data_IF_719005784751
#
_entry.id   IF_719005784751
#
_cell.length_a   1.000
_cell.length_b   1.000
_cell.length_c   1.000
_cell.angle_alpha   90.00
_cell.angle_beta   90.00
_cell.angle_gamma   90.00
#
_symmetry.space_group_name_H-M   'P 1'
#
loop_
_entity.id
_entity.type
_entity.pdbx_description
1 polymer ?
#
# COMPACT_ATOMS: atom_id res chain seq x y z
N UNK A 1 -2.82 3.07 -25.14
CA UNK A 1 -1.72 2.85 -24.10
C UNK A 1 -2.22 2.25 -22.74
N UNK A 2 -3.06 3.32 -21.58
CA UNK A 2 -2.91 3.17 -20.28
C UNK A 2 -3.56 2.19 -20.23
N UNK A 3 -5.35 0.89 -21.03
CA UNK A 3 -5.61 -0.11 -20.70
C UNK A 3 -4.58 -0.77 -20.69
N UNK A 4 -3.74 -1.22 -21.65
CA UNK A 4 -2.64 -1.99 -21.90
C UNK A 4 -1.97 -2.42 -20.62
N UNK A 5 -1.64 -1.40 -19.75
CA UNK A 5 -0.70 -1.41 -18.51
C UNK A 5 -1.31 -1.76 -17.83
N UNK A 6 -2.89 -1.11 -17.55
CA UNK A 6 -3.63 -1.57 -16.32
C UNK A 6 -4.26 -3.31 -16.55
N UNK A 7 -4.17 -3.86 -17.74
CA UNK A 7 -4.78 -5.19 -17.85
C UNK A 7 -3.49 -6.05 -17.41
N UNK A 8 -1.90 -5.64 -18.22
CA UNK A 8 -0.73 -6.13 -17.70
C UNK A 8 -0.43 -6.08 -16.14
N UNK A 9 -0.76 -5.49 -15.35
CA UNK A 9 -0.65 -5.19 -13.90
C UNK A 9 -1.48 -6.60 -13.46
N UNK A 10 -2.75 -6.36 -13.47
CA UNK A 10 -3.85 -6.96 -12.92
C UNK A 10 -3.25 -8.66 -13.42
N UNK A 11 -2.78 -8.84 -14.67
CA UNK A 11 -2.57 -10.33 -14.87
C UNK A 11 -1.40 -10.59 -14.27
N UNK A 12 -0.48 -9.91 -13.97
CA UNK A 12 0.55 -10.53 -12.91
C UNK A 12 0.25 -10.43 -11.56
N UNK A 13 -0.88 -9.50 -11.17
CA UNK A 13 -1.24 -9.55 -9.34
C UNK A 13 -1.80 -10.81 -9.87
N UNK A 14 -3.23 -11.26 -10.14
CA UNK A 14 -3.49 -12.32 -10.44
C UNK A 14 -2.22 -13.41 -10.38
N UNK A 15 -1.94 -13.62 -11.15
CA UNK A 15 -0.59 -14.91 -11.01
C UNK A 15 -0.11 -14.89 -10.20
N UNK A 16 0.49 -13.90 -9.78
CA UNK A 16 1.37 -13.54 -8.24
C UNK A 16 -0.01 -14.34 -6.81
N UNK A 17 -1.02 -13.58 -7.03
CA UNK A 17 -2.12 -14.46 -5.95
C UNK A 17 -2.45 -16.21 -6.26
N UNK A 18 -2.14 -16.30 -7.00
CA UNK A 18 -2.24 -17.93 -8.09
C UNK A 18 -1.18 -18.45 -7.17
N UNK A 19 -0.13 -17.86 -7.43
CA UNK A 19 1.38 -18.90 -7.45
C UNK A 19 1.67 -18.78 -5.64
N UNK A 20 1.16 -17.78 -5.00
CA UNK A 20 1.27 -17.58 -3.65
C UNK A 20 -0.09 -18.57 -2.63
N UNK A 21 -1.17 -18.93 -3.98
CA UNK A 21 -2.15 -19.66 -3.21
C UNK A 21 -2.74 -20.80 -4.40
N UNK A 22 -1.41 -21.42 -4.16
CA UNK A 22 -1.90 -22.80 -5.34
C UNK A 22 -3.05 -23.68 -4.85
N UNK A 23 -3.16 -24.10 -3.86
CA UNK A 23 -3.77 -24.97 -3.38
C UNK A 23 -5.68 -24.65 -3.37
N UNK A 24 -5.91 -24.40 -4.25
CA UNK A 24 -7.12 -23.31 -4.19
C UNK A 24 -8.46 -24.67 -3.90
N UNK A 25 -8.50 -25.77 -4.25
CA UNK A 25 -9.54 -26.79 -3.67
C UNK A 25 -9.30 -27.03 -2.12
N UNK A 26 -8.55 -26.54 -1.64
CA UNK A 26 -8.68 -26.71 -0.07
C UNK A 26 -9.35 -25.82 0.41
N UNK A 27 -9.51 -24.46 -0.18
CA UNK A 27 -10.61 -23.46 0.35
C UNK A 27 -12.15 -23.95 0.48
N UNK A 28 -12.56 -25.00 -0.63
CA UNK A 28 -13.92 -25.77 -0.47
C UNK A 28 -13.88 -27.08 0.66
N UNK A 29 -12.78 -27.93 0.53
CA UNK A 29 -12.24 -28.73 1.50
C UNK A 29 -12.17 -27.98 3.43
N UNK A 30 -12.09 -26.83 3.31
CA UNK A 30 -11.42 -26.76 4.44
C UNK A 30 -10.62 -27.23 5.46
N UNK A 31 -9.67 -27.56 5.02
CA UNK A 31 -8.60 -28.30 5.27
C UNK A 31 -7.06 -27.37 5.19
N UNK A 32 -6.68 -26.66 6.01
CA UNK A 32 -5.37 -26.35 6.01
C UNK A 32 -3.52 -26.88 5.12
N UNK A 33 -3.32 -26.76 4.18
CA UNK A 33 -2.16 -27.23 4.01
C UNK A 33 -1.09 -27.06 5.14
N UNK A 34 -0.43 -28.23 5.21
CA UNK A 34 0.83 -28.34 6.52
C UNK A 34 2.06 -28.71 5.94
N UNK A 35 2.08 -28.96 4.35
CA UNK A 35 3.35 -28.72 3.72
C UNK A 35 4.78 -27.74 4.36
N UNK A 36 6.03 -28.32 3.84
CA UNK A 36 7.21 -27.25 4.31
C UNK A 36 7.03 -25.90 3.86
N UNK A 37 6.68 -26.03 2.56
CA UNK A 37 6.17 -24.56 2.36
C UNK A 37 5.83 -23.77 2.83
N UNK A 38 4.86 -23.97 3.87
CA UNK A 38 3.95 -22.96 4.74
C UNK A 38 5.21 -22.39 5.89
N UNK A 39 6.14 -23.16 6.34
CA UNK A 39 7.57 -22.49 6.93
C UNK A 39 7.93 -21.29 6.32
N UNK A 40 8.24 -20.95 4.96
CA UNK A 40 8.53 -20.06 4.09
C UNK A 40 7.83 -18.61 4.43
N UNK A 41 7.89 -17.22 4.30
CA UNK A 41 7.25 -16.49 4.44
C UNK A 41 7.09 -15.67 3.07
N UNK A 42 5.89 -14.84 2.42
CA UNK A 42 5.70 -14.88 1.57
C UNK A 42 6.11 -13.02 1.25
N UNK A 43 6.08 -12.75 0.56
CA UNK A 43 6.49 -11.11 0.35
C UNK A 43 5.53 -10.44 0.82
N UNK A 44 4.17 -10.92 0.77
CA UNK A 44 2.99 -10.09 1.07
C UNK A 44 2.28 -10.53 2.17
N UNK A 45 1.08 -10.03 2.27
CA UNK A 45 0.37 -10.27 3.24
C UNK A 45 -0.33 -11.82 2.75
N UNK A 46 -0.52 -12.82 3.11
CA UNK A 46 -0.94 -14.25 3.05
C UNK A 46 -1.24 -14.87 4.04
N UNK A 47 -2.36 -15.00 4.73
CA UNK A 47 -2.28 -15.63 5.86
C UNK A 47 -2.05 -17.06 5.76
N UNK A 48 -1.14 -17.33 7.46
CA UNK A 48 -0.91 -18.81 7.73
C UNK A 48 -1.68 -19.47 7.49
N UNK A 49 -3.22 -19.20 8.04
CA UNK A 49 -4.44 -20.40 8.48
C UNK A 49 -4.73 -19.92 6.65
N UNK A 50 -4.72 -20.03 6.14
CA UNK A 50 -5.47 -19.73 4.37
C UNK A 50 -5.34 -21.31 4.19
N UNK A 51 -6.59 -22.04 3.62
CA UNK A 51 -6.13 -23.12 3.22
C UNK A 51 -5.54 -23.36 1.66
N UNK A 52 -5.60 -22.28 0.71
CA UNK A 52 -4.79 -22.40 -0.15
C UNK A 52 -3.39 -21.66 -0.46
N UNK A 53 -3.36 -21.10 0.70
CA UNK A 53 -1.60 -20.12 0.72
C UNK A 53 -0.80 -21.36 0.86
N UNK A 54 0.66 -21.63 0.14
CA UNK A 54 1.65 -22.10 0.19
C UNK A 54 2.68 -21.74 1.41
N UNK A 55 2.55 -20.22 1.77
CA UNK A 55 3.77 -19.60 2.09
C UNK A 55 2.64 -19.09 3.97
N UNK A 56 3.54 -18.50 4.73
CA UNK A 56 3.20 -17.65 5.59
C UNK A 56 3.15 -16.10 5.77
N UNK A 57 2.10 -15.78 6.49
CA UNK A 57 3.02 -14.23 6.83
C UNK A 57 3.85 -13.90 7.45
N UNK A 58 4.24 -12.63 6.53
CA UNK A 58 5.89 -12.51 7.73
C UNK A 58 5.26 -11.17 8.77
N UNK A 59 4.14 -11.09 8.89
CA UNK A 59 3.62 -10.08 10.18
C UNK A 59 2.90 -11.07 10.70
N UNK A 60 2.46 -12.37 10.57
CA UNK A 60 2.01 -13.58 11.24
C UNK A 60 3.45 -13.98 12.11
N UNK A 61 3.74 -14.44 11.16
CA UNK A 61 5.24 -15.22 11.61
C UNK A 61 6.24 -13.98 12.80
N UNK A 62 6.13 -12.68 12.62
CA UNK A 62 6.75 -11.83 13.76
C UNK A 62 6.05 -11.71 14.94
N UNK A 63 4.73 -12.10 14.86
CA UNK A 63 3.83 -12.16 16.25
C UNK A 63 3.51 -13.19 17.15
N UNK A 64 3.92 -14.32 16.34
CA UNK A 64 3.71 -15.57 16.95
C UNK A 64 5.07 -15.88 17.55
N UNK A 65 5.80 -15.00 17.97
CA UNK A 65 7.36 -15.70 18.41
C UNK A 65 7.83 -14.13 19.32
N UNK A 66 7.07 -12.96 19.97
CA UNK A 66 7.53 -12.39 20.99
C UNK A 66 7.79 -13.45 22.38
N UNK A 67 8.65 -14.15 22.32
CA UNK A 67 9.05 -15.80 22.91
C UNK A 67 10.16 -15.70 23.47
N UNK A 68 10.40 -16.17 25.24
CA UNK A 68 11.96 -16.44 25.39
C UNK A 68 12.21 -17.67 25.31
N UNK A 69 12.48 -18.20 24.26
CA UNK A 69 13.03 -19.56 23.87
C UNK A 69 13.56 -19.88 22.56
N UNK A 70 12.85 -19.45 21.50
CA UNK A 70 13.30 -19.48 20.25
C UNK A 70 13.34 -18.07 19.22
N UNK A 71 14.17 -16.90 19.57
CA UNK A 71 14.76 -15.77 19.13
C UNK A 71 14.82 -16.56 17.28
N UNK A 72 14.97 -17.74 16.95
CA UNK A 72 15.36 -17.88 15.51
C UNK A 72 14.12 -17.49 14.24
N UNK A 73 12.97 -17.96 14.71
CA UNK A 73 12.12 -17.29 13.66
C UNK A 73 11.48 -15.56 13.52
N UNK A 74 11.84 -15.47 15.15
CA UNK A 74 11.32 -13.92 14.45
C UNK A 74 12.25 -13.00 14.24
N UNK A 75 13.56 -13.60 14.22
CA UNK A 75 15.34 -13.23 13.29
C UNK A 75 14.89 -13.96 11.75
N UNK A 76 14.37 -14.84 11.43
CA UNK A 76 13.63 -15.12 10.25
C UNK A 76 13.01 -14.43 9.64
N UNK A 77 11.66 -13.87 10.09
CA UNK A 77 10.55 -13.15 9.50
C UNK A 77 11.29 -11.84 9.43
N UNK A 78 12.13 -11.03 10.47
CA UNK A 78 12.69 -9.85 10.65
C UNK A 78 13.93 -10.31 9.36
N UNK A 79 14.25 -10.58 9.24
CA UNK A 79 15.43 -10.64 7.57
C UNK A 79 14.71 -11.04 6.76
N UNK A 80 13.88 -11.83 6.57
CA UNK A 80 13.03 -12.11 5.09
C UNK A 80 12.38 -10.91 5.07
N UNK A 81 11.78 -9.93 6.12
CA UNK A 81 11.08 -8.58 5.54
C UNK A 81 11.81 -7.27 5.50
N UNK A 82 12.99 -7.41 5.64
CA UNK A 82 14.61 -6.51 5.38
C UNK A 82 14.56 -7.16 3.71
N UNK A 83 15.26 -7.90 3.82
CA UNK A 83 15.74 -8.41 2.29
C UNK A 83 14.69 -8.39 1.17
N UNK A 84 13.05 -8.54 1.48
CA UNK A 84 12.20 -7.89 0.61
C UNK A 84 11.91 -6.32 0.54
N UNK A 85 12.60 -5.79 1.56
CA UNK A 85 12.18 -4.37 1.75
C UNK A 85 13.16 -3.54 1.18
N UNK A 86 14.66 -4.24 1.25
CA UNK A 86 15.64 -3.64 0.53
C UNK A 86 16.03 -3.77 -0.76
N UNK A 87 15.38 -4.77 -1.15
CA UNK A 87 15.17 -5.45 -2.91
C UNK A 87 14.24 -4.75 -3.86
N UNK A 88 12.93 -4.97 -3.02
CA UNK A 88 12.06 -4.51 -4.02
C UNK A 88 11.31 -3.44 -3.10
N UNK A 89 11.33 -3.16 -1.73
CA UNK A 89 10.49 -2.29 -1.06
C UNK A 89 8.92 -2.65 -1.01
N UNK A 90 8.70 -1.40 -1.34
CA UNK A 90 6.58 -1.52 -1.47
C UNK A 90 6.19 -2.25 -2.60
N UNK A 91 6.97 -2.36 -3.64
CA UNK A 91 7.04 -3.29 -5.08
C UNK A 91 5.95 -4.48 -4.90
N UNK A 92 6.33 -5.14 -3.87
CA UNK A 92 5.69 -6.39 -3.40
C UNK A 92 4.36 -6.06 -2.67
N UNK A 93 3.87 -4.94 -2.60
CA UNK A 93 2.48 -4.43 -1.81
C UNK A 93 1.69 -4.34 -3.13
N UNK A 94 2.78 -3.75 -4.55
CA UNK A 94 1.92 -3.46 -5.63
C UNK A 94 1.19 -4.39 -6.82
N UNK A 95 2.34 -5.47 -6.74
CA UNK A 95 2.39 -6.70 -7.55
C UNK A 95 1.97 -8.21 -6.99
N UNK A 96 2.38 -8.32 -5.68
CA UNK A 96 2.61 -9.37 -4.91
C UNK A 96 1.65 -9.90 -3.86
N UNK A 97 1.01 -8.21 -3.80
CA UNK A 97 -0.08 -8.53 -2.60
C UNK A 97 -1.30 -9.17 -2.71
N UNK A 98 -2.13 -9.89 -2.55
CA UNK A 98 -3.56 -10.61 -2.88
C UNK A 98 -4.48 -9.63 -2.46
N UNK A 99 -4.56 -9.19 -1.10
CA UNK A 99 -5.38 -7.98 -0.58
C UNK A 99 -4.96 -6.48 -1.53
N UNK A 100 -3.99 -6.09 -1.70
CA UNK A 100 -3.65 -5.06 -2.29
C UNK A 100 -4.47 -5.21 -4.04
N UNK A 101 -4.43 -6.55 -4.31
CA UNK A 101 -5.15 -6.68 -5.62
C UNK A 101 -6.76 -6.78 -5.81
N UNK A 102 -6.88 -7.13 -4.64
CA UNK A 102 -8.38 -6.86 -4.22
C UNK A 102 -9.28 -5.84 -3.88
N UNK A 103 -8.36 -4.95 -3.26
CA UNK A 103 -8.59 -3.25 -3.24
C UNK A 103 -8.66 -2.75 -4.62
N UNK A 104 -7.82 -2.89 -5.36
CA UNK A 104 -7.57 -2.45 -6.95
C UNK A 104 -8.66 -2.70 -7.24
N UNK A 105 -9.21 -4.05 -7.98
CA UNK A 105 -10.20 -4.35 -8.43
C UNK A 105 -11.77 -3.92 -7.56
N UNK A 106 -11.66 -3.76 -6.04
CA UNK A 106 -13.13 -2.85 -5.74
C UNK A 106 -12.59 -1.88 -5.96
N UNK A 107 -11.60 -1.00 -6.44
CA UNK A 107 -12.19 0.41 -6.49
C UNK A 107 -11.94 0.95 -8.17
N UNK A 108 -12.30 -0.48 -8.83
CA UNK A 108 -13.08 0.07 -9.79
C UNK A 108 -14.47 -0.07 -10.32
N UNK A 109 -14.92 -0.67 -9.11
CA UNK A 109 -16.83 -0.47 -9.01
C UNK A 109 -16.68 0.97 -9.37
N UNK A 110 -17.85 0.98 -10.86
CA UNK A 110 -18.72 2.42 -10.39
C UNK A 110 -19.29 2.92 -9.22
N UNK A 111 -18.53 3.64 -8.71
CA UNK A 111 -19.55 4.57 -7.01
C UNK A 111 -18.66 5.76 -7.33
N UNK A 112 -19.43 6.33 -6.37
CA UNK A 112 -18.66 7.58 -6.10
C UNK A 112 -17.43 7.78 -5.13
N UNK A 113 -16.09 8.31 -5.91
CA UNK A 113 -14.96 8.28 -5.64
C UNK A 113 -14.26 9.42 -4.56
N UNK A 114 -14.59 8.86 -3.21
CA UNK A 114 -14.20 9.83 -2.29
C UNK A 114 -12.60 10.19 -2.19
N UNK A 115 -12.77 11.96 -2.21
CA UNK A 115 -11.51 12.39 -2.09
C UNK A 115 -10.98 12.81 -0.66
N UNK A 116 -9.96 11.87 0.29
CA UNK A 116 -9.65 12.41 1.21
C UNK A 116 -8.88 14.13 1.50
N UNK A 117 -9.35 14.75 2.52
CA UNK A 117 -8.27 15.86 2.02
C UNK A 117 -6.94 15.80 2.46
N UNK A 118 -6.33 16.24 2.06
CA UNK A 118 -4.10 15.75 2.06
C UNK A 118 -4.27 16.07 3.98
N UNK A 119 -4.19 16.66 4.29
CA UNK A 119 -4.77 16.79 5.85
C UNK A 119 -4.80 15.58 6.68
N UNK A 120 -5.82 15.34 6.87
CA UNK A 120 -6.73 14.22 7.42
C UNK A 120 -5.64 12.95 6.33
N UNK A 121 -5.76 12.85 5.40
CA UNK A 121 -4.79 11.35 4.47
C UNK A 121 -3.29 11.45 5.23
N UNK A 122 -2.59 12.85 5.86
CA UNK A 122 -1.69 12.48 5.99
C UNK A 122 -1.36 12.10 7.68
N UNK A 123 -2.60 12.49 8.54
CA UNK A 123 -2.82 12.07 9.93
C UNK A 123 -2.57 9.94 9.91
N UNK A 124 -3.48 10.31 9.00
CA UNK A 124 -4.64 8.44 9.16
C UNK A 124 -3.21 7.56 8.28
N UNK A 125 -2.52 8.26 7.24
CA UNK A 125 -1.03 7.63 7.33
C UNK A 125 -0.03 6.83 8.06
N UNK A 126 -0.17 7.71 9.51
CA UNK A 126 0.48 7.72 10.67
C UNK A 126 -0.27 6.42 11.18
N UNK A 127 -1.15 6.00 11.51
CA UNK A 127 -2.02 5.11 11.79
C UNK A 127 -1.75 3.84 11.74
N UNK A 128 -1.01 3.62 10.48
CA UNK A 128 -0.33 1.99 10.18
C UNK A 128 0.80 1.79 11.18
N UNK A 129 1.59 2.92 11.72
CA UNK A 129 2.62 2.58 12.42
C UNK A 129 1.91 2.84 14.01
N UNK A 130 1.15 3.29 14.36
CA UNK A 130 0.75 3.14 15.49
C UNK A 130 -0.06 1.47 15.33
N UNK A 131 -0.74 1.21 14.54
CA UNK A 131 -0.83 -0.42 14.23
C UNK A 131 0.55 -1.39 14.50
N UNK A 132 1.65 -0.64 13.52
CA UNK A 132 2.68 -1.45 13.52
C UNK A 132 3.44 -1.61 15.29
N UNK A 133 3.58 -0.77 16.01
CA UNK A 133 4.19 -0.77 17.34
C UNK A 133 3.04 -1.23 18.29
N UNK A 134 2.23 -0.88 17.96
CA UNK A 134 0.90 -1.57 19.58
C UNK A 134 0.51 -2.59 18.88
N UNK A 135 -0.03 -3.35 18.02
CA UNK A 135 -0.42 -4.21 17.72
C UNK A 135 0.15 -5.41 17.09
N UNK A 136 1.32 -5.19 16.48
CA UNK A 136 2.30 -5.65 16.33
C UNK A 136 3.49 -6.25 17.32
N UNK A 137 3.53 -5.22 17.67
CA UNK A 137 5.28 -5.79 18.97
C UNK A 137 4.95 -5.11 20.26
N UNK A 138 4.29 -3.99 20.96
CA UNK A 138 4.06 -4.05 21.90
C UNK A 138 3.29 -5.42 22.87
N UNK A 139 1.68 -5.19 22.07
CA UNK A 139 0.86 -5.97 22.69
C UNK A 139 1.27 -7.37 22.88
N UNK A 140 1.75 -8.01 21.53
CA UNK A 140 2.19 -9.35 21.75
C UNK A 140 3.40 -9.64 22.63
N UNK A 141 4.09 -8.50 22.95
CA UNK A 141 5.35 -8.63 24.10
C UNK A 141 4.55 -8.13 25.30
N UNK A 142 3.67 -7.80 25.66
CA UNK A 142 3.49 -7.21 26.76
C UNK A 142 1.82 -7.95 27.60
N UNK A 143 1.10 -8.36 26.85
CA UNK A 143 0.26 -9.14 26.77
C UNK A 143 0.28 -10.59 26.42
N UNK A 144 0.91 -11.40 27.38
CA UNK A 144 1.09 -12.34 27.53
C UNK A 144 0.28 -13.22 28.20
N UNK A 145 0.23 -14.78 27.45
CA UNK A 145 -0.83 -15.75 28.00
C UNK A 145 0.07 -16.63 28.91
N UNK A 146 -0.77 -17.31 29.82
CA UNK A 146 0.09 -18.20 31.00
C UNK A 146 1.20 -18.80 30.94
N UNK A 147 1.45 -19.12 29.37
CA UNK A 147 2.61 -19.48 28.93
C UNK A 147 4.10 -19.03 28.72
N UNK A 148 3.40 -17.89 28.88
CA UNK A 148 4.41 -16.59 28.24
C UNK A 148 4.40 -16.19 26.91
N UNK A 149 3.43 -17.02 26.01
CA UNK A 149 3.04 -16.68 24.50
C UNK A 149 2.41 -15.57 24.55
N UNK A 150 2.70 -14.53 23.85
CA UNK A 150 1.75 -13.14 22.95
C UNK A 150 0.60 -13.57 21.86
N UNK A 151 -0.70 -13.00 21.90
CA UNK A 151 -1.38 -13.60 21.32
C UNK A 151 -1.25 -13.15 20.41
N UNK A 152 -1.21 -12.80 18.16
CA UNK A 152 -1.19 -12.42 17.42
C UNK A 152 -2.26 -11.24 17.31
N UNK A 153 -2.46 -9.75 18.31
CA UNK A 153 -3.31 -9.61 18.11
C UNK A 153 -4.02 -9.10 16.67
N UNK A 154 -2.62 -8.13 15.89
CA UNK A 154 -3.36 -7.75 14.65
C UNK A 154 -3.82 -8.96 13.62
N UNK A 155 -3.41 -9.94 14.16
CA UNK A 155 -4.17 -10.92 13.18
C UNK A 155 -5.34 -11.47 13.48
N UNK A 156 -5.41 -11.25 15.11
CA UNK A 156 -6.92 -11.42 15.71
C UNK A 156 -7.73 -10.92 15.64
N UNK A 157 -7.34 -9.72 15.48
CA UNK A 157 -8.28 -8.31 15.92
C UNK A 157 -8.95 -7.01 14.46
N UNK A 158 -7.05 -7.13 13.61
CA UNK A 158 -7.84 -6.16 12.34
C UNK A 158 -7.17 -7.02 11.19
N UNK A 159 -6.32 -7.62 10.97
CA UNK A 159 -5.80 -8.29 10.09
C UNK A 159 -7.24 -8.78 8.73
N UNK A 160 -8.18 -7.75 7.46
CA UNK A 160 -8.77 -8.06 6.93
C UNK A 160 -8.14 -9.02 5.79
N UNK A 161 -7.51 -9.38 5.52
CA UNK A 161 -6.74 -10.57 4.66
C UNK A 161 -6.53 -11.72 5.22
N UNK A 162 -6.52 -12.09 6.37
CA UNK A 162 -7.07 -13.26 7.26
C UNK A 162 -8.38 -13.41 7.79
N UNK A 163 -9.21 -12.31 7.72
CA UNK A 163 -11.00 -12.47 8.07
C UNK A 163 -11.13 -13.05 6.87
N UNK A 164 -10.85 -12.90 5.43
CA UNK A 164 -11.24 -13.37 4.09
C UNK A 164 -11.03 -14.34 3.23
N UNK A 165 -9.17 -14.52 3.45
CA UNK A 165 -8.63 -15.83 2.92
C UNK A 165 -8.82 -17.07 3.81
N UNK A 166 -8.89 -17.12 5.08
CA UNK A 166 -8.38 -18.24 6.44
C UNK A 166 -10.11 -17.85 6.79
N UNK A 167 -10.63 -16.68 7.05
CA UNK A 167 -11.96 -17.39 8.32
C UNK A 167 -13.28 -17.58 7.06
N UNK A 168 -13.81 -16.81 6.73
CA UNK A 168 -14.60 -17.09 5.89
C UNK A 168 -14.59 -18.61 5.56
N UNK A 169 -13.66 -19.23 4.65
CA UNK A 169 -13.07 -20.54 3.91
C UNK A 169 -13.55 -21.67 4.88
N UNK A 170 -12.90 -21.28 6.39
CA UNK A 170 -12.59 -22.07 6.92
C UNK A 170 -13.95 -22.48 8.01
N UNK A 171 -14.39 -21.21 8.36
CA UNK A 171 -15.92 -21.16 9.16
C UNK A 171 -17.04 -21.92 8.17
N UNK A 172 -17.06 -21.84 6.62
CA UNK A 172 -18.10 -22.36 5.80
C UNK A 172 -17.93 -23.69 5.61
N UNK A 173 -16.93 -24.08 5.67
CA UNK A 173 -16.25 -25.75 5.82
C UNK A 173 -16.74 -26.25 7.12
N UNK A 174 -16.74 -26.25 8.04
CA UNK A 174 -16.36 -26.90 9.06
C UNK A 174 -17.29 -26.64 10.28
N UNK A 175 -18.57 -27.05 10.55
CA UNK A 175 -19.61 -27.20 11.26
C UNK A 175 -19.00 -26.64 12.97
N UNK A 176 -18.36 -27.55 13.03
CA UNK A 176 -17.12 -27.66 15.08
C UNK A 176 -17.11 -26.02 14.84
N UNK A 177 -16.20 -25.38 13.99
CA UNK A 177 -15.92 -23.77 13.63
C UNK A 177 -17.51 -23.29 13.93
N UNK A 178 -18.53 -23.39 13.49
CA UNK A 178 -19.51 -22.53 13.38
C UNK A 178 -20.02 -22.67 14.85
N UNK A 179 -20.24 -23.08 15.71
CA UNK A 179 -20.37 -23.66 16.80
C UNK A 179 -19.61 -22.95 17.56
N UNK A 180 -18.66 -22.21 17.69
CA UNK A 180 -17.61 -21.38 18.14
C UNK A 180 -17.86 -20.13 17.75
N UNK A 181 -18.61 -19.88 16.57
CA UNK A 181 -18.92 -18.30 16.39
C UNK A 181 -19.36 -17.18 18.16
N UNK A 182 -18.93 -16.04 17.90
CA UNK A 182 -18.87 -15.12 19.04
C UNK A 182 -18.15 -14.06 18.73
N UNK A 183 -18.69 -12.75 19.10
CA UNK A 183 -18.24 -11.63 18.98
C UNK A 183 -17.09 -10.87 18.32
N UNK A 184 -16.03 -11.93 18.55
CA UNK A 184 -14.76 -12.04 18.03
C UNK A 184 -14.50 -12.10 16.45
N UNK A 185 -15.73 -13.09 16.14
CA UNK A 185 -15.70 -13.50 14.86
C UNK A 185 -16.33 -11.94 13.93
N UNK A 186 -17.45 -11.73 14.91
CA UNK A 186 -18.20 -10.80 14.07
C UNK A 186 -17.87 -9.41 13.88
N UNK A 187 -16.60 -9.23 15.23
CA UNK A 187 -16.13 -8.13 14.90
C UNK A 187 -14.68 -7.83 14.10
N UNK A 188 -14.51 -9.08 13.66
CA UNK A 188 -13.32 -9.10 12.45
C UNK A 188 -13.34 -8.88 11.29
N UNK A 189 -15.01 -9.71 11.07
CA UNK A 189 -15.84 -9.92 9.95
C UNK A 189 -16.23 -8.19 9.57
N UNK A 190 -17.22 -7.38 10.66
CA UNK A 190 -17.28 -5.97 10.79
C UNK A 190 -15.71 -5.19 10.04
N UNK A 191 -15.17 -5.39 10.48
CA UNK A 191 -13.76 -4.68 10.16
C UNK A 191 -13.39 -5.10 8.55
N UNK A 192 -13.57 -6.33 8.49
CA UNK A 192 -13.10 -7.06 7.05
C UNK A 192 -14.10 -5.99 6.19
N UNK A 193 -15.49 -5.92 6.07
CA UNK A 193 -16.27 -5.69 5.63
C UNK A 193 -16.34 -4.00 5.45
N UNK A 194 -16.38 -3.44 6.51
CA UNK A 194 -15.63 -2.19 6.50
C UNK A 194 -14.56 -1.53 5.65
N UNK A 195 -13.71 -2.04 6.00
CA UNK A 195 -12.40 -2.18 4.78
C UNK A 195 -12.64 -2.41 3.09
N UNK A 196 -13.60 -3.42 2.75
CA UNK A 196 -13.79 -3.58 1.30
C UNK A 196 -14.76 -2.52 1.22
N UNK A 197 -15.65 -2.22 1.80
CA UNK A 197 -16.68 -1.12 1.44
C UNK A 197 -16.08 -0.09 1.17
N UNK A 198 -15.04 0.46 1.93
CA UNK A 198 -14.02 1.66 1.42
C UNK A 198 -12.93 1.78 0.97
N UNK A 199 -12.71 0.22 0.78
CA UNK A 199 -11.88 0.26 -0.63
C UNK A 199 -12.96 0.67 -2.14
N UNK A 200 -14.28 0.26 -2.10
CA UNK A 200 -14.72 0.94 -3.36
C UNK A 200 -14.82 2.43 -3.45
N UNK A 201 -14.89 3.21 -2.44
CA UNK A 201 -14.83 4.63 -2.27
C UNK A 201 -13.18 5.41 -1.94
N UNK A 202 -12.21 4.84 -1.68
CA UNK A 202 -11.08 5.56 -1.59
C UNK A 202 -10.04 4.32 -1.83
N UNK A 203 -8.91 4.61 -2.79
CA UNK A 203 -8.13 3.53 -3.50
C UNK A 203 -7.03 2.84 -2.39
N UNK A 204 -6.93 2.05 -2.20
CA UNK A 204 -6.12 1.39 -1.09
C UNK A 204 -6.07 1.70 0.03
N UNK A 205 -7.41 1.90 0.94
CA UNK A 205 -7.44 2.17 2.47
C UNK A 205 -6.46 1.70 3.24
N UNK A 206 -6.94 -0.20 3.10
CA UNK A 206 -6.13 -0.44 4.40
C UNK A 206 -4.46 -0.31 4.22
N UNK A 207 -4.18 0.02 3.15
CA UNK A 207 -2.45 0.11 2.58
C UNK A 207 -1.90 1.25 3.13
N UNK A 208 -2.80 2.20 2.91
CA UNK A 208 -2.73 3.31 3.37
C UNK A 208 -2.82 3.64 5.04
N UNK A 209 -3.34 3.54 5.36
CA UNK A 209 -3.84 3.86 6.72
C UNK A 209 -3.55 2.91 7.85
N UNK A 210 -3.97 1.40 7.48
CA UNK A 210 -3.60 0.51 8.96
C UNK A 210 -2.65 -0.93 8.61
N UNK A 211 -2.22 -0.95 7.17
CA UNK A 211 -1.19 -2.10 7.22
C UNK A 211 -0.03 -1.80 7.69
N UNK A 212 0.68 -3.21 8.41
CA UNK A 212 1.77 -3.05 9.59
C UNK A 212 2.68 -3.45 8.46
N UNK A 213 2.58 -4.11 7.31
CA UNK A 213 3.27 -5.16 6.60
C UNK A 213 3.88 -3.33 5.37
N UNK A 214 2.89 -2.89 5.36
CA UNK A 214 3.11 -1.66 4.69
C UNK A 214 3.91 -0.65 5.54
N UNK A 215 4.00 -0.72 6.37
CA UNK A 215 4.62 0.53 7.29
C UNK A 215 6.24 0.15 7.62
N UNK A 216 6.69 -1.05 7.23
CA UNK A 216 7.78 -1.32 7.17
C UNK A 216 8.35 -1.48 5.61
N UNK A 217 7.71 -1.94 4.72
CA UNK A 217 8.02 -2.11 3.28
C UNK A 217 8.37 -0.36 3.44
N UNK A 218 7.77 0.63 3.76
CA UNK A 218 7.75 1.69 3.33
C UNK A 218 8.82 2.72 3.75
N UNK A 219 9.15 2.49 4.96
CA UNK A 219 10.45 2.61 5.89
C UNK A 219 11.54 2.68 4.94
N UNK A 220 11.69 1.27 4.29
CA UNK A 220 12.65 0.23 3.60
C UNK A 220 12.45 1.16 1.89
N UNK A 221 11.30 1.64 1.50
CA UNK A 221 11.73 2.53 0.04
C UNK A 221 12.52 3.44 0.20
N UNK A 222 13.48 4.08 0.82
CA UNK A 222 14.30 5.02 0.82
C UNK A 222 15.64 3.92 0.41
N UNK A 223 15.63 3.09 0.88
CA UNK A 223 17.43 2.73 0.77
C UNK A 223 17.08 1.61 -0.07
N UNK A 224 15.65 1.01 -0.71
CA UNK A 224 15.51 -0.20 -1.49
C UNK A 224 16.63 -0.04 -2.80
N UNK A 225 16.85 -1.07 -3.14
CA UNK A 225 17.46 -1.08 -4.43
C UNK A 225 16.86 -0.38 -5.97
N UNK A 226 15.41 -0.81 -6.23
CA UNK A 226 14.38 -0.88 -7.44
C UNK A 226 13.36 0.48 -6.61
N UNK A 227 13.57 1.80 -7.26
CA UNK A 227 13.01 2.90 -8.13
C UNK A 227 12.09 3.04 -8.67
N UNK A 228 11.49 4.22 -8.62
CA UNK A 228 11.62 5.26 -9.95
C UNK A 228 12.07 6.70 -9.75
N UNK A 229 12.44 6.89 -11.24
CA UNK A 229 13.21 7.90 -11.32
C UNK A 229 12.78 9.13 -11.46
N UNK A 230 12.63 10.38 -11.37
CA UNK A 230 12.08 11.45 -12.26
C UNK A 230 13.19 12.36 -12.75
N UNK A 231 13.05 12.59 -14.13
CA UNK A 231 14.08 13.41 -15.11
C UNK A 231 13.02 14.56 -15.19
N UNK A 232 14.19 15.54 -14.62
CA UNK A 232 13.53 17.34 -13.99
C UNK A 232 13.62 17.90 -15.41
N UNK A 233 14.49 17.63 -16.10
CA UNK A 233 14.96 18.70 -17.67
C UNK A 233 13.90 17.86 -18.74
N UNK A 234 13.44 16.58 -18.56
CA UNK A 234 11.94 16.76 -19.21
C UNK A 234 10.36 16.17 -18.55
N UNK A 235 10.89 16.44 -17.30
CA UNK A 235 9.06 16.82 -16.92
C UNK A 235 8.47 18.24 -17.25
N UNK A 236 6.83 18.79 -17.96
CA UNK A 236 6.90 18.96 -18.32
C UNK A 236 5.76 19.99 -17.09
N UNK A 237 6.26 19.44 -15.54
CA UNK A 237 5.24 19.46 -14.51
C UNK A 237 3.98 19.24 -14.96
N UNK A 238 2.92 18.80 -15.48
CA UNK A 238 1.72 18.66 -16.21
C UNK A 238 0.50 17.71 -14.79
N UNK A 239 1.23 17.45 -13.83
CA UNK A 239 0.31 16.73 -13.27
C UNK A 239 -0.35 15.36 -12.99
N UNK A 240 -0.34 15.00 -14.13
CA UNK A 240 -1.13 13.91 -14.61
C UNK A 240 -0.74 12.19 -13.67
N UNK A 241 0.44 12.65 -13.28
CA UNK A 241 1.04 11.40 -12.33
C UNK A 241 0.35 11.12 -11.13
N UNK A 242 0.74 12.70 -10.54
CA UNK A 242 -0.20 12.89 -9.19
C UNK A 242 -2.06 12.32 -8.93
N UNK A 243 -2.66 12.82 -10.40
CA UNK A 243 -3.84 12.46 -10.49
C UNK A 243 -3.70 10.50 -10.96
N UNK A 244 -3.22 9.96 -11.15
CA UNK A 244 -3.04 8.88 -11.85
C UNK A 244 -2.81 7.86 -10.27
N UNK A 245 -1.91 8.15 -9.26
CA UNK A 245 -1.19 7.80 -9.04
C UNK A 245 -2.46 6.81 -7.74
N UNK A 246 -2.68 5.47 -7.38
CA UNK A 246 -3.62 5.58 -6.48
C UNK A 246 -3.11 4.74 -4.96
N UNK A 247 -1.99 6.03 -4.53
CA UNK A 247 -1.31 5.73 -3.19
C UNK A 247 -1.06 7.33 -3.16
N UNK A 248 -1.90 8.30 -3.94
CA UNK A 248 -2.18 9.71 -3.83
C UNK A 248 -0.28 10.62 -3.14
N UNK A 249 0.31 9.60 -3.84
CA UNK A 249 1.98 10.32 -3.67
C UNK A 249 1.85 11.93 -3.75
N UNK A 250 2.53 12.65 -3.54
CA UNK A 250 3.15 14.09 -3.86
C UNK A 250 3.83 13.91 -5.52
N UNK A 251 3.57 13.63 -6.06
CA UNK A 251 4.06 13.59 -7.73
C UNK A 251 4.54 14.54 -8.70
N UNK A 252 5.12 15.36 -9.09
CA UNK A 252 6.05 14.18 -9.21
C UNK A 252 7.72 14.21 -8.17
N UNK A 253 7.80 15.45 -7.39
CA UNK A 253 8.95 15.53 -6.19
C UNK A 253 8.90 14.37 -5.33
N UNK A 254 7.69 13.42 -5.11
CA UNK A 254 8.18 12.55 -4.10
C UNK A 254 8.37 11.19 -4.47
N UNK A 255 8.20 10.75 -6.03
CA UNK A 255 7.89 9.56 -6.33
C UNK A 255 9.19 9.04 -6.13
N UNK A 256 10.40 9.32 -5.92
CA UNK A 256 11.81 8.82 -5.14
C UNK A 256 11.90 8.24 -3.66
N UNK A 257 11.04 8.43 -3.45
CA UNK A 257 11.48 8.76 -1.76
C UNK A 257 10.12 8.77 -0.53
N UNK A 258 8.94 8.45 -1.77
CA UNK A 258 7.78 8.59 -0.58
C UNK A 258 7.72 6.93 -0.03
N UNK A 259 7.25 7.18 1.27
CA UNK A 259 7.31 5.67 2.18
C UNK A 259 5.70 5.03 1.40
N UNK A 260 5.17 5.89 0.50
CA UNK A 260 3.65 5.29 0.21
C UNK A 260 3.93 5.01 -0.70
N UNK A 261 4.66 4.99 -1.96
CA UNK A 261 4.86 4.62 -3.62
C UNK A 261 4.91 3.24 -3.44
N UNK A 262 3.82 2.59 -4.00
CA UNK A 262 3.50 1.17 -3.83
C UNK A 262 4.88 0.87 -5.19
N UNK A 263 5.55 1.36 -6.07
CA UNK A 263 5.60 1.31 -7.25
C UNK A 263 5.28 0.47 -8.27
N UNK A 264 4.16 1.07 -8.68
CA UNK A 264 3.21 0.18 -9.57
C UNK A 264 3.41 0.55 -10.96
N UNK A 265 4.16 1.93 -10.93
CA UNK A 265 4.82 2.39 -12.80
C UNK A 265 3.44 2.93 -13.54
N UNK A 266 2.35 3.27 -12.61
CA UNK A 266 0.71 3.47 -13.37
C UNK A 266 1.58 5.14 -14.01
N UNK A 267 2.37 6.00 -12.81
CA UNK A 267 2.73 6.85 -13.27
C UNK A 267 3.51 7.38 -14.72
N UNK A 268 4.31 6.18 -14.71
CA UNK A 268 5.20 6.15 -16.02
C UNK A 268 4.79 5.94 -17.27
N UNK A 269 2.89 4.95 -17.26
CA UNK A 269 2.41 4.87 -18.20
C UNK A 269 1.93 5.73 -18.70
N UNK A 270 1.59 7.08 -17.72
CA UNK A 270 0.65 8.18 -18.53
C UNK A 270 1.18 9.38 -18.76
N UNK A 271 2.44 9.85 -18.52
CA UNK A 271 3.57 10.14 -18.60
C UNK A 271 4.05 10.70 -20.13
N UNK A 272 3.50 12.24 -20.14
CA UNK A 272 3.26 12.72 -21.98
C UNK A 272 4.80 12.96 -21.93
N UNK A 273 5.77 13.19 -20.98
CA UNK A 273 7.03 13.45 -21.36
C UNK A 273 7.93 12.20 -21.36
N UNK A 274 7.74 10.99 -20.83
CA UNK A 274 8.39 9.99 -20.34
C UNK A 274 9.17 10.27 -19.81
N UNK A 275 9.04 11.51 -18.21
CA UNK A 275 9.85 11.87 -18.02
C UNK A 275 10.46 10.84 -16.39
N UNK A 276 9.12 9.51 -17.09
CA UNK A 276 9.75 8.90 -15.25
C UNK A 276 10.23 7.47 -15.45
N UNK A 277 11.26 6.65 -15.21
CA UNK A 277 11.83 5.36 -14.99
C UNK A 277 11.84 4.79 -14.15
N UNK A 278 12.01 3.53 -14.03
CA UNK A 278 12.52 2.48 -12.93
C UNK A 278 13.67 2.91 -13.30
N UNK A 279 14.92 2.57 -11.86
CA UNK A 279 16.12 2.93 -11.88
C UNK A 279 16.30 1.66 -10.77
N UNK A 280 17.35 0.75 -11.16
CA UNK A 280 18.27 -0.34 -10.22
C UNK A 280 19.19 0.73 -9.55
N UNK A 281 19.82 0.49 -8.54
CA UNK A 281 20.59 1.44 -7.89
C UNK A 281 20.39 2.66 -7.76
N UNK A 282 21.09 4.02 -6.58
CA UNK A 282 20.89 5.20 -6.05
C UNK A 282 20.89 5.93 -7.28
N UNK A 283 19.36 6.12 -7.91
CA UNK A 283 19.69 7.61 -8.86
C UNK A 283 20.05 8.57 -7.76
N UNK A 284 21.27 8.90 -8.54
CA UNK A 284 20.95 10.29 -7.51
C UNK A 284 19.66 11.56 -7.38
N UNK A 285 20.10 11.40 -6.27
CA UNK A 285 19.15 12.73 -6.15
C UNK A 285 19.89 13.78 -7.07
N UNK A 286 19.17 14.12 -8.43
CA UNK A 286 19.43 15.24 -8.83
C UNK A 286 19.07 16.59 -8.24
N UNK A 287 20.35 16.97 -7.85
CA UNK A 287 20.62 17.84 -6.52
C UNK A 287 19.43 19.38 -6.87
N UNK A 288 18.82 19.63 -5.58
CA UNK A 288 18.58 20.86 -5.49
C UNK A 288 19.29 21.91 -6.16
N UNK A 289 19.31 22.38 -6.98
CA UNK A 289 19.97 23.34 -7.91
C UNK A 289 18.31 24.20 -8.89
N UNK A 290 18.65 25.19 -8.12
CA UNK A 290 18.07 26.69 -8.67
C UNK A 290 16.73 26.31 -9.52
N UNK A 291 15.79 27.26 -9.46
CA UNK A 291 14.71 27.22 -10.38
C UNK A 291 14.92 28.54 -10.61
N UNK A 292 15.09 29.05 -11.91
CA UNK A 292 15.05 30.39 -12.30
C UNK A 292 13.57 30.59 -12.36
N UNK A 293 13.06 31.08 -11.66
CA UNK A 293 11.40 31.69 -11.28
C UNK A 293 11.16 32.62 -12.74
N UNK A 294 11.29 32.22 -14.33
CA UNK A 294 11.45 33.01 -15.41
C UNK A 294 9.62 33.04 -15.19
N UNK A 295 9.34 34.36 -14.80
CA UNK A 295 7.85 35.04 -14.48
C UNK A 295 7.35 35.39 -16.10
N UNK A 296 7.16 33.92 -17.20
CA UNK A 296 5.74 34.23 -18.13
C UNK A 296 4.98 35.29 -17.74
N UNK A 297 5.61 36.37 -17.87
CA UNK A 297 4.56 37.39 -18.30
C UNK A 297 3.75 37.26 -19.73
N UNK A 298 2.59 36.56 -19.32
CA UNK A 298 1.08 36.61 -20.29
C UNK A 298 1.25 38.22 -21.06
N UNK A 299 1.59 38.23 -22.07
CA UNK A 299 1.28 39.75 -22.99
C UNK A 299 -0.26 39.39 -23.12
N UNK A 300 -1.45 40.70 -22.19
CA UNK A 300 -2.48 40.69 -22.38
C UNK A 300 -2.17 42.22 -23.34
N UNK A 301 -2.64 42.41 -24.48
CA UNK A 301 -3.00 43.21 -25.02
C UNK A 301 -4.62 43.38 -25.04
N UNK A 302 -4.33 45.02 -24.19
CA UNK A 302 -5.72 45.54 -23.61
C UNK A 302 -5.03 46.89 -24.52
N UNK A 303 -6.04 47.20 -25.57
CA UNK A 303 -6.24 48.05 -26.68
C UNK A 303 -7.18 48.77 -25.35
N UNK A 304 -6.56 50.49 -25.46
CA UNK A 304 -7.07 50.96 -24.14
C UNK A 304 -6.42 52.60 -24.55
N UNK A 305 -7.82 53.12 -25.18
CA UNK A 305 -7.21 54.88 -26.19
C UNK A 305 -6.91 55.87 -24.98
N UNK A 306 -5.64 56.97 -25.48
CA UNK A 306 -5.67 57.31 -24.64
C UNK A 306 -6.06 58.79 -25.76
N UNK A 307 -7.37 59.50 -24.97
CA UNK A 307 -8.09 60.65 -25.77
C UNK A 307 -7.22 61.47 -24.87
N UNK A 308 -6.74 62.54 -25.59
CA UNK A 308 -6.23 64.01 -24.89
C UNK A 308 -6.93 64.73 -25.54
N UNK A 309 -7.82 65.55 -24.21
CA UNK A 309 -8.70 66.67 -24.65
C UNK A 309 -8.52 67.22 -23.24
N UNK A 310 -8.27 68.30 -23.37
CA UNK A 310 -8.02 69.52 -21.99
C UNK A 310 -8.86 69.81 -21.31
N UNK A 311 -8.36 70.49 -20.19
CA UNK A 311 -9.04 71.75 -19.32
C UNK A 311 -8.30 72.13 -18.52
N UNK A 312 -8.12 73.78 -19.38
CA UNK A 312 -7.88 74.75 -18.55
C UNK A 312 -8.50 75.04 -17.04
N UNK A 313 -8.21 74.98 -16.19
CA UNK A 313 -8.96 75.77 -14.94
C UNK A 313 -8.35 77.45 -14.38
N UNK A 314 -9.34 78.23 -14.30
CA UNK A 314 -8.63 79.52 -14.04
C UNK A 314 -8.21 79.72 -12.70
N UNK A 315 -7.37 80.94 -12.54
CA UNK A 315 -7.29 81.94 -11.24
C UNK A 315 -6.01 82.80 -11.30
N UNK A 316 -5.78 83.89 -11.43
CA UNK A 316 -5.31 84.91 -10.85
C UNK A 316 -3.72 84.82 -11.50
#
# INVERSE_FOLDING_TARGET
MKLNYALRRAGIQAAAALAQNPFLLNLWQGIIFKGDSKYVCAPSLNCWSCPAAAGACPIGALQNVAMGAQYSASFYALGFLAIVGVFVGRLACGFLCLFGFLQDLLYKIPAPKLCVPKRLDRVLRKAKYLVLVLLVLLLPAVATNNFGLGSPWFCEYLCPAGTIEAGIPLIATNPSLQAMLGALFDWKLGVAVAVLVLAVFVSRPFCKYLCPLGAIYGLMNRISFVKLAVNDRACIQCGRCAEACPMDVEAPERIPTSAECIRCGVCKSVCPASAIRWSALKAPTLAQGEVPHEKAAMGGTAAGANTAAGASAPDE
#
